data_IF_012109447221
#
_entry.id   IF_012109447221
#
_cell.length_a   1.000
_cell.length_b   1.000
_cell.length_c   1.000
_cell.angle_alpha   90.00
_cell.angle_beta   90.00
_cell.angle_gamma   90.00
#
_symmetry.space_group_name_H-M   'P 1'
#
loop_
_entity.id
_entity.type
_entity.pdbx_description
1 polymer ?
#
# COMPACT_ATOMS: atom_id res chain seq x y z
N UNK A 1 20.97 1.73 -3.33
CA UNK A 1 19.48 1.66 -2.89
C UNK A 1 19.91 0.42 -2.24
N UNK A 2 19.01 0.29 -1.45
CA UNK A 2 19.14 -1.48 -1.19
C UNK A 2 19.11 -2.99 -1.85
N UNK A 3 19.52 -3.89 -2.11
CA UNK A 3 18.73 -5.07 -2.54
C UNK A 3 17.56 -4.85 -2.75
N UNK A 4 16.81 -4.91 -1.50
CA UNK A 4 15.13 -5.51 -1.71
C UNK A 4 14.62 -4.41 -2.70
N UNK A 5 14.94 -2.92 -2.39
CA UNK A 5 14.10 -1.66 -3.37
C UNK A 5 14.61 -2.37 -4.58
N UNK A 6 15.90 -2.21 -5.19
CA UNK A 6 16.11 -2.69 -6.19
C UNK A 6 15.30 -3.68 -6.87
N UNK A 7 14.76 -4.93 -6.51
CA UNK A 7 13.91 -5.87 -6.52
C UNK A 7 12.24 -5.46 -7.12
N UNK A 8 12.15 -5.03 -5.71
CA UNK A 8 10.95 -4.49 -5.92
C UNK A 8 10.49 -3.13 -7.04
N UNK A 9 11.38 -2.63 -7.31
CA UNK A 9 10.76 -1.80 -8.63
C UNK A 9 11.11 -2.62 -9.69
N UNK A 10 11.88 -3.31 -10.01
CA UNK A 10 12.11 -4.39 -11.30
C UNK A 10 10.95 -5.22 -11.44
N UNK A 11 9.80 -5.53 -10.61
CA UNK A 11 9.20 -6.37 -10.03
C UNK A 11 7.68 -5.12 -10.59
N UNK A 12 7.93 -4.33 -9.99
CA UNK A 12 7.17 -3.46 -10.66
C UNK A 12 6.96 -3.31 -11.91
N UNK A 13 7.86 -2.46 -12.40
CA UNK A 13 7.90 -2.27 -13.71
C UNK A 13 7.84 -3.06 -14.44
N UNK A 14 8.20 -4.46 -14.38
CA UNK A 14 8.11 -5.27 -15.07
C UNK A 14 6.20 -5.63 -15.24
N UNK A 15 5.66 -5.27 -14.37
CA UNK A 15 3.74 -5.36 -14.11
C UNK A 15 3.60 -4.24 -14.53
N UNK A 16 4.07 -3.19 -14.77
CA UNK A 16 3.62 -1.84 -15.58
C UNK A 16 3.66 -1.94 -17.09
N UNK A 17 4.82 -3.14 -17.26
CA UNK A 17 4.79 -3.04 -19.03
C UNK A 17 3.42 -3.24 -19.98
N UNK A 18 2.92 -3.94 -19.03
CA UNK A 18 1.26 -4.40 -19.36
C UNK A 18 0.63 -2.96 -19.99
N UNK A 19 0.88 -1.76 -19.34
CA UNK A 19 -0.19 -0.81 -18.78
C UNK A 19 0.16 0.36 -19.71
N UNK A 20 -0.58 1.40 -20.25
CA UNK A 20 -0.05 2.63 -20.55
C UNK A 20 0.35 3.30 -18.98
N UNK A 21 1.50 4.51 -19.26
CA UNK A 21 1.31 5.46 -18.91
C UNK A 21 0.10 6.44 -18.45
N UNK A 22 -0.18 6.13 -17.02
CA UNK A 22 -1.49 6.72 -16.46
C UNK A 22 -2.55 5.51 -16.67
N UNK A 23 -2.52 4.67 -16.80
CA UNK A 23 -3.72 3.75 -16.48
C UNK A 23 -3.62 3.19 -15.51
N UNK A 24 -4.83 3.18 -14.66
CA UNK A 24 -4.54 3.07 -13.10
C UNK A 24 -3.58 1.67 -12.73
N UNK A 25 -3.48 0.74 -13.16
CA UNK A 25 -2.53 -0.32 -12.31
C UNK A 25 -0.79 0.50 -12.88
N UNK A 26 -1.10 1.18 -13.79
CA UNK A 26 0.37 1.81 -14.21
C UNK A 26 0.27 2.76 -12.93
N UNK A 27 -0.22 3.94 -12.77
CA UNK A 27 -0.26 4.85 -11.86
C UNK A 27 -0.05 4.27 -9.84
N UNK A 28 -1.05 3.03 -9.80
CA UNK A 28 -0.49 1.99 -8.54
C UNK A 28 0.64 1.81 -8.30
N UNK A 29 1.26 1.26 -9.18
CA UNK A 29 2.34 0.77 -9.42
C UNK A 29 3.61 1.91 -9.18
N UNK A 30 3.42 3.30 -9.28
CA UNK A 30 4.37 4.33 -9.34
C UNK A 30 4.34 4.88 -7.42
N UNK A 31 2.53 4.58 -6.85
CA UNK A 31 2.71 4.84 -5.62
C UNK A 31 3.11 4.05 -4.93
N UNK A 32 3.17 2.41 -5.28
CA UNK A 32 4.02 1.46 -4.41
C UNK A 32 5.79 1.74 -4.56
N UNK A 33 5.96 1.91 -5.88
CA UNK A 33 7.62 2.76 -5.55
C UNK A 33 7.70 3.74 -4.55
N UNK A 34 6.98 4.64 -4.01
CA UNK A 34 6.70 5.68 -2.99
C UNK A 34 6.49 4.83 -1.76
N UNK A 35 5.78 3.96 -1.93
CA UNK A 35 5.63 3.23 -0.59
C UNK A 35 6.88 2.84 -0.12
N UNK A 36 7.31 1.74 -0.74
CA UNK A 36 8.63 0.81 -1.00
C UNK A 36 9.46 1.12 -0.72
N UNK A 37 10.01 2.99 -0.81
CA UNK A 37 11.40 3.43 -0.95
C UNK A 37 11.27 4.10 0.85
N UNK A 38 9.86 3.79 2.09
CA UNK A 38 10.05 4.21 3.43
C UNK A 38 11.23 3.51 3.91
N UNK A 39 11.24 1.82 3.85
CA UNK A 39 11.87 1.47 4.43
C UNK A 39 12.20 -0.49 3.70
N UNK A 40 13.25 -0.86 3.93
CA UNK A 40 13.43 -1.78 3.16
C UNK A 40 12.13 -3.07 3.89
N UNK A 41 11.65 -3.01 4.84
CA UNK A 41 10.97 -3.89 5.38
C UNK A 41 9.47 -4.16 4.47
N UNK A 42 8.93 -2.92 4.50
CA UNK A 42 8.15 -2.94 3.13
C UNK A 42 7.94 -3.01 1.79
N UNK A 43 9.28 -2.82 1.81
CA UNK A 43 9.54 -3.17 0.25
C UNK A 43 9.72 -4.98 -0.13
N UNK A 44 10.45 -5.56 1.34
CA UNK A 44 10.63 -7.01 1.05
C UNK A 44 8.76 -7.62 0.95
N UNK A 45 7.68 -7.02 2.01
CA UNK A 45 6.55 -7.45 1.90
C UNK A 45 5.74 -6.93 0.41
N UNK A 46 6.29 -5.86 0.15
CA UNK A 46 5.41 -5.57 -1.32
C UNK A 46 5.91 -6.42 -2.08
N UNK A 47 7.51 -6.29 -2.38
CA UNK A 47 8.60 -7.75 -3.41
C UNK A 47 7.48 -8.76 -3.04
N UNK A 48 7.29 -9.54 -2.09
CA UNK A 48 6.63 -11.09 -1.60
C UNK A 48 4.91 -10.60 -2.36
N UNK A 49 4.30 -10.30 -1.94
CA UNK A 49 2.67 -9.42 -2.59
C UNK A 49 2.82 -9.69 -3.33
N UNK A 50 3.56 -8.45 -4.05
CA UNK A 50 3.13 -8.51 -6.17
C UNK A 50 3.38 -9.76 -6.43
N UNK A 51 4.02 -10.85 -5.98
CA UNK A 51 4.05 -12.20 -6.68
C UNK A 51 2.89 -13.37 -6.64
N UNK A 52 2.27 -12.87 -6.16
CA UNK A 52 0.64 -13.24 -6.13
C UNK A 52 0.04 -12.65 -7.02
N UNK A 53 -0.69 -13.50 -8.04
CA UNK A 53 -2.17 -12.93 -8.50
C UNK A 53 -2.51 -11.77 -7.57
N UNK A 54 -3.38 -12.21 -6.67
CA UNK A 54 -4.27 -11.81 -5.82
C UNK A 54 -4.04 -10.12 -5.75
N UNK A 55 -2.92 -10.13 -5.39
CA UNK A 55 -2.11 -8.88 -4.89
C UNK A 55 -1.10 -8.14 -5.37
N UNK A 56 -0.96 -8.49 -6.93
CA UNK A 56 -0.12 -7.45 -8.09
C UNK A 56 -1.04 -6.32 -8.26
N UNK A 57 0.00 -5.64 -9.21
CA UNK A 57 -0.28 -4.33 -9.26
C UNK A 57 -1.87 -3.86 -10.21
N UNK A 58 -2.55 -4.95 -10.79
CA UNK A 58 -3.81 -5.11 -11.16
C UNK A 58 -4.95 -5.09 -9.97
N UNK A 59 -4.62 -6.01 -9.85
CA UNK A 59 -5.72 -6.73 -8.17
C UNK A 59 -5.81 -5.29 -7.45
N UNK A 60 -4.48 -4.80 -7.17
CA UNK A 60 -4.71 -3.63 -6.29
C UNK A 60 -5.44 -2.38 -6.73
N UNK A 61 -5.21 -2.24 -8.30
CA UNK A 61 -6.13 -0.98 -8.98
C UNK A 61 -7.44 -1.37 -8.88
N UNK A 62 -7.86 -2.52 -8.92
CA UNK A 62 -9.14 -3.26 -9.43
C UNK A 62 -9.89 -2.90 -7.49
N UNK A 63 -9.09 -3.75 -6.91
CA UNK A 63 -9.67 -2.87 -5.43
C UNK A 63 -9.91 -0.83 -5.19
N UNK A 64 -8.86 -0.14 -5.48
CA UNK A 64 -8.83 0.91 -5.26
C UNK A 64 -10.39 0.93 -6.52
N UNK A 65 -10.72 0.91 -7.42
CA UNK A 65 -11.94 0.62 -8.57
C UNK A 65 -12.58 0.56 -7.66
N UNK A 66 -12.73 -0.73 -7.13
CA UNK A 66 -14.46 -1.14 -6.49
C UNK A 66 -14.46 -0.05 -5.18
N UNK A 67 -13.55 0.61 -4.80
CA UNK A 67 -13.65 1.27 -3.56
C UNK A 67 -14.05 2.91 -4.01
N UNK A 68 -13.50 3.18 -4.93
CA UNK A 68 -14.30 4.65 -5.65
C UNK A 68 -15.42 3.88 -6.24
N UNK A 69 -16.37 2.67 -6.98
CA UNK A 69 -17.55 2.23 -7.52
C UNK A 69 -18.35 2.69 -6.39
N UNK A 70 -18.14 1.93 -4.85
CA UNK A 70 -19.19 1.90 -4.16
C UNK A 70 -19.38 3.08 -2.97
N UNK A 71 -18.16 3.92 -3.41
CA UNK A 71 -18.34 5.58 -2.78
C UNK A 71 -18.85 6.67 -3.83
N UNK A 72 -18.74 6.00 -4.89
CA UNK A 72 -19.37 7.44 -6.15
C UNK A 72 -20.65 7.02 -5.74
N UNK A 73 -21.45 8.96 -5.49
CA UNK A 73 -22.35 9.44 -5.61
C UNK A 73 -22.96 9.27 -7.14
N UNK A 74 -24.14 9.29 -7.10
CA UNK A 74 -24.67 9.23 -8.20
C UNK A 74 -24.42 9.56 -9.58
N UNK A 75 -23.30 10.55 -9.83
CA UNK A 75 -22.88 11.41 -10.65
C UNK A 75 -21.88 10.27 -11.40
N UNK A 76 -21.12 9.43 -10.70
CA UNK A 76 -19.46 8.56 -10.98
C UNK A 76 -18.44 9.36 -10.93
N UNK A 77 -18.36 10.28 -10.13
CA UNK A 77 -17.49 11.81 -10.88
C UNK A 77 -16.66 11.85 -9.50
N UNK A 78 -16.33 10.54 -9.32
CA UNK A 78 -15.39 10.55 -7.26
C UNK A 78 -13.96 10.28 -7.77
N UNK A 79 -12.95 11.17 -6.85
CA UNK A 79 -11.42 10.75 -7.03
C UNK A 79 -11.07 10.02 -5.96
N UNK A 80 -10.32 9.65 -5.80
CA UNK A 80 -9.88 8.53 -4.57
C UNK A 80 -8.36 10.26 -4.99
N UNK A 81 -8.11 10.40 -3.44
CA UNK A 81 -6.78 11.38 -2.99
C UNK A 81 -5.89 10.45 -2.83
N UNK A 82 -4.56 11.26 -3.43
CA UNK A 82 -3.47 10.49 -2.79
C UNK A 82 -3.22 10.02 -1.81
N UNK A 83 -3.55 11.01 -1.13
CA UNK A 83 -3.38 9.92 1.07
C UNK A 83 -4.46 8.98 1.02
N UNK A 84 -5.95 9.42 0.51
CA UNK A 84 -6.69 7.76 1.02
C UNK A 84 -5.82 6.84 -0.06
N UNK A 85 -5.97 6.71 -1.01
CA UNK A 85 -4.79 5.48 -2.22
C UNK A 85 -3.78 5.22 -1.37
N UNK A 86 -3.00 5.61 -0.71
CA UNK A 86 -2.43 5.26 0.39
C UNK A 86 -2.45 4.46 1.68
N UNK A 87 -3.75 4.96 1.93
CA UNK A 87 -4.42 4.40 3.35
C UNK A 87 -4.70 2.73 2.60
N UNK A 88 -5.30 3.04 1.64
CA UNK A 88 -5.89 1.73 1.40
C UNK A 88 -4.95 0.45 0.76
N UNK A 89 -3.96 0.92 0.01
CA UNK A 89 -2.92 0.29 -0.62
C UNK A 89 -2.03 -0.27 1.01
N UNK A 90 -1.77 0.27 1.29
CA UNK A 90 -1.29 -0.04 3.06
C UNK A 90 -2.20 -1.40 3.65
N UNK A 91 -3.41 -0.81 3.74
CA UNK A 91 -4.75 -1.92 4.28
C UNK A 91 -5.10 -3.29 3.49
N UNK A 92 -4.60 -3.22 2.18
CA UNK A 92 -4.62 -3.87 1.01
C UNK A 92 -3.05 -5.05 1.21
N UNK A 93 -2.03 -4.56 1.60
CA UNK A 93 -0.98 -5.62 1.50
C UNK A 93 -0.48 -5.44 2.97
N UNK A 94 -1.14 -5.17 4.02
CA UNK A 94 -1.03 -5.14 5.48
C UNK A 94 0.28 -4.46 5.67
N UNK A 95 0.48 -3.11 5.20
CA UNK A 95 1.82 -2.25 5.98
C UNK A 95 1.66 -1.22 6.97
N UNK A 96 2.45 -0.90 8.06
CA UNK A 96 2.00 0.03 8.36
C UNK A 96 1.77 0.91 7.99
N UNK A 97 0.97 2.33 8.85
CA UNK A 97 0.68 3.08 8.55
C UNK A 97 1.87 4.60 8.19
N UNK A 98 1.49 5.01 7.10
CA UNK A 98 2.70 6.47 6.95
C UNK A 98 3.22 6.72 7.59
N UNK A 99 4.46 7.13 7.96
CA UNK A 99 5.11 8.30 8.57
C UNK A 99 5.33 9.68 8.65
N UNK A 100 4.22 10.20 7.55
CA UNK A 100 3.81 11.53 7.19
C UNK A 100 2.45 11.67 7.95
N UNK A 101 2.12 10.49 8.44
CA UNK A 101 0.66 11.06 9.39
C UNK A 101 1.07 11.67 10.78
N UNK A 102 2.31 11.57 11.35
CA UNK A 102 2.21 12.03 12.54
C UNK A 102 2.25 13.82 12.92
N UNK A 103 1.44 14.27 11.89
CA UNK A 103 0.83 15.44 12.47
C UNK A 103 -0.32 15.60 13.08
N UNK A 104 -0.24 15.24 14.46
CA UNK A 104 -1.15 15.54 15.79
C UNK A 104 -2.30 14.25 16.04
N UNK A 105 -1.60 13.36 17.05
CA UNK A 105 -2.26 12.85 18.37
C UNK A 105 -1.43 11.11 18.13
N UNK A 106 -0.01 11.49 19.29
CA UNK A 106 0.48 10.28 19.84
C UNK A 106 -0.61 10.16 20.64
N UNK A 107 -0.94 9.19 20.52
CA UNK A 107 -2.22 8.16 21.60
C UNK A 107 -1.80 6.95 21.22
N UNK A 108 -0.62 6.69 21.81
CA UNK A 108 -0.21 5.49 22.15
C UNK A 108 -0.65 4.83 23.33
N UNK A 109 -2.33 4.01 22.80
CA UNK A 109 -2.81 3.31 24.35
C UNK A 109 -1.69 2.38 24.82
N UNK A 110 -1.63 2.33 25.62
CA UNK A 110 -0.60 1.44 26.34
C UNK A 110 -1.12 -0.58 26.03
N UNK A 111 -0.39 -1.07 25.13
CA UNK A 111 -0.33 -2.09 24.56
C UNK A 111 -0.68 -3.30 25.93
N UNK A 112 -1.39 -3.49 26.71
CA UNK A 112 -1.77 -4.28 27.38
C UNK A 112 -0.16 -5.27 27.64
N UNK A 113 0.06 -4.48 28.84
CA UNK A 113 2.01 -5.01 29.29
C UNK A 113 1.58 -6.73 29.89
N UNK A 114 1.18 -7.79 29.42
CA UNK A 114 1.21 -8.84 29.92
C UNK A 114 2.60 -9.47 30.90
N UNK A 115 1.74 -8.87 32.24
CA UNK A 115 2.75 -9.49 33.45
C UNK A 115 2.94 -11.00 33.13
N UNK A 116 4.55 -11.17 33.15
CA UNK A 116 4.90 -12.39 33.78
C UNK A 116 4.73 -12.78 34.62
N UNK A 117 4.59 -12.31 35.77
CA UNK A 117 4.68 -12.68 37.12
C UNK A 117 3.22 -13.36 37.70
N UNK A 118 1.88 -13.09 36.09
CA UNK A 118 0.62 -13.81 36.63
C UNK A 118 0.82 -15.26 35.72
N UNK A 119 1.81 -15.95 35.48
CA UNK A 119 1.61 -17.25 35.25
C UNK A 119 2.54 -17.92 35.91
N UNK A 120 2.92 -17.81 37.14
CA UNK A 120 3.64 -18.53 38.01
C UNK A 120 2.78 -18.23 39.48
#
# INVERSE_FOLDING_TARGET
MSLIKDKLIAEIEKQQKRFKEFEPPYTVGEQLKDIGAESDNIADILYADLQNEQMNIEAAANMLQEYADKNHGREKKFCITPTKADELLRDFYKLPSSSKDNNGEGTTEPEPFVNLADFF
#
